data_IF_043264291944
#
_entry.id   IF_043264291944
#
_cell.length_a   1.000
_cell.length_b   1.000
_cell.length_c   1.000
_cell.angle_alpha   90.00
_cell.angle_beta   90.00
_cell.angle_gamma   90.00
#
_symmetry.space_group_name_H-M   'P 1'
#
loop_
_entity.id
_entity.type
_entity.pdbx_description
1 polymer ?
#
# COMPACT_ATOMS: atom_id res chain seq x y z
N UNK A 1 -8.71 13.39 -20.52
CA UNK A 1 -7.33 12.62 -20.46
C UNK A 1 -6.93 13.48 -19.28
N UNK A 2 -7.06 13.27 -17.75
CA UNK A 2 -6.82 14.25 -16.92
C UNK A 2 -4.87 13.88 -16.86
N UNK A 3 -4.07 14.55 -17.21
CA UNK A 3 -2.47 14.79 -16.95
C UNK A 3 -2.53 14.73 -14.92
N UNK A 4 -2.38 13.53 -14.61
CA UNK A 4 -1.96 14.09 -13.28
C UNK A 4 -0.52 14.21 -13.11
N UNK A 5 -0.59 15.71 -12.74
CA UNK A 5 0.32 16.30 -12.40
C UNK A 5 1.84 15.26 -11.65
N UNK A 6 3.33 15.38 -11.80
CA UNK A 6 4.44 14.42 -11.02
C UNK A 6 4.24 15.10 -9.97
N UNK A 7 3.09 14.69 -8.62
CA UNK A 7 3.31 14.57 -7.69
C UNK A 7 4.51 13.37 -7.30
N UNK A 8 5.52 13.97 -6.67
CA UNK A 8 6.55 13.31 -6.32
C UNK A 8 6.34 11.62 -5.86
N UNK A 9 6.49 10.84 -6.55
CA UNK A 9 5.48 9.64 -6.25
C UNK A 9 5.60 9.57 -4.62
N UNK A 10 4.80 8.99 -4.58
CA UNK A 10 4.65 8.06 -3.09
C UNK A 10 5.70 7.21 -2.53
N UNK A 11 5.85 6.24 -3.70
CA UNK A 11 7.14 5.40 -3.81
C UNK A 11 8.51 5.57 -3.13
N UNK A 12 8.61 7.01 -4.03
CA UNK A 12 9.97 7.69 -3.72
C UNK A 12 10.46 8.06 -2.07
N UNK A 13 9.41 8.18 -1.47
CA UNK A 13 9.43 8.33 -0.32
C UNK A 13 9.13 7.11 1.11
N UNK A 14 9.16 5.77 0.10
CA UNK A 14 8.61 4.64 1.32
C UNK A 14 10.02 3.77 1.08
N UNK A 15 10.50 3.46 1.81
CA UNK A 15 11.84 2.80 2.31
C UNK A 15 11.75 1.37 1.28
N UNK A 16 10.97 0.50 1.40
CA UNK A 16 11.17 -0.39 0.72
C UNK A 16 11.06 -0.13 -0.69
N UNK A 17 11.11 0.79 -1.28
CA UNK A 17 11.59 1.52 -2.94
C UNK A 17 12.66 2.08 -2.84
N UNK A 18 13.73 2.42 -1.94
CA UNK A 18 14.59 3.31 -1.50
C UNK A 18 15.81 3.28 -2.39
N UNK A 19 15.86 2.05 -2.88
CA UNK A 19 16.78 1.40 -4.03
C UNK A 19 16.91 1.28 -5.11
N UNK A 20 15.46 2.10 -5.45
CA UNK A 20 14.71 2.10 -7.02
C UNK A 20 15.15 3.05 -7.59
N UNK A 21 15.76 3.32 -9.29
CA UNK A 21 15.58 4.72 -10.27
C UNK A 21 14.22 5.19 -10.42
N UNK A 22 14.28 6.62 -10.87
CA UNK A 22 13.10 7.00 -11.02
C UNK A 22 12.19 6.20 -12.47
N UNK A 23 12.88 5.78 -13.65
CA UNK A 23 12.80 5.01 -14.24
C UNK A 23 11.53 3.73 -13.32
N UNK A 24 12.45 3.07 -12.77
CA UNK A 24 11.79 1.77 -12.25
C UNK A 24 10.49 1.80 -11.19
N UNK A 25 10.84 2.99 -10.15
CA UNK A 25 9.39 3.86 -9.64
C UNK A 25 8.48 3.98 -10.67
N UNK A 26 8.30 4.75 -11.68
CA UNK A 26 7.61 4.44 -12.50
C UNK A 26 6.77 3.59 -12.90
N UNK A 27 7.98 2.63 -13.71
CA UNK A 27 7.18 1.10 -13.98
C UNK A 27 6.14 0.57 -12.93
N UNK A 28 6.60 0.53 -11.73
CA UNK A 28 6.10 -0.19 -10.55
C UNK A 28 4.85 1.11 -10.13
N UNK A 29 4.96 1.75 -10.16
CA UNK A 29 3.28 2.63 -10.51
C UNK A 29 2.53 3.01 -11.57
N UNK A 30 2.95 2.29 -12.60
CA UNK A 30 1.95 1.47 -13.94
C UNK A 30 1.49 0.55 -13.63
N UNK A 31 2.21 -0.60 -12.77
CA UNK A 31 1.33 -2.02 -12.19
C UNK A 31 0.51 -1.79 -11.52
N UNK A 32 0.81 -0.22 -10.84
CA UNK A 32 -0.65 -0.38 -9.58
C UNK A 32 -2.15 -0.38 -9.75
N UNK A 33 -2.47 -0.65 -9.17
CA UNK A 33 -4.12 -0.23 -9.55
C UNK A 33 -5.08 0.82 -8.15
N UNK A 34 -5.10 1.84 -8.21
CA UNK A 34 -5.75 2.53 -6.93
C UNK A 34 -7.33 1.87 -6.94
N UNK A 35 -7.26 1.41 -5.43
CA UNK A 35 -8.39 0.43 -5.24
C UNK A 35 -9.28 1.51 -4.10
N UNK A 36 -10.37 2.23 -4.27
CA UNK A 36 -10.93 2.77 -3.06
C UNK A 36 -11.45 1.94 -2.33
N UNK A 37 -11.26 2.20 -0.84
CA UNK A 37 -12.24 0.69 0.41
C UNK A 37 -12.55 2.06 1.58
N UNK A 38 -13.83 1.69 1.33
CA UNK A 38 -14.73 2.35 2.42
C UNK A 38 -14.45 1.75 4.17
N UNK A 39 -14.61 2.84 4.43
CA UNK A 39 -14.23 3.01 6.45
C UNK A 39 -15.34 1.25 7.01
N UNK A 40 -14.06 0.92 7.24
CA UNK A 40 -15.07 -0.58 8.19
C UNK A 40 -14.56 -1.45 7.80
N UNK A 41 -14.68 -1.47 6.49
CA UNK A 41 -14.00 -2.83 5.26
C UNK A 41 -13.12 -3.67 5.77
N UNK A 42 -13.20 -4.96 5.77
CA UNK A 42 -12.14 -5.50 6.00
C UNK A 42 -11.85 -6.15 4.91
N UNK A 43 -10.35 -5.49 4.26
CA UNK A 43 -9.79 -5.73 2.97
C UNK A 43 -8.77 -7.04 3.00
N UNK A 44 -7.80 -7.14 4.31
CA UNK A 44 -7.00 -8.06 4.85
C UNK A 44 -7.01 -8.89 5.86
N UNK A 45 -7.27 -10.05 5.56
CA UNK A 45 -7.45 -11.07 6.33
C UNK A 45 -6.54 -12.40 7.21
N UNK A 46 -6.41 -11.94 8.29
CA UNK A 46 -5.30 -13.01 9.05
C UNK A 46 -5.50 -14.35 8.52
N UNK A 47 -4.58 -14.93 8.19
CA UNK A 47 -4.46 -16.69 8.23
C UNK A 47 -5.13 -16.94 6.55
N UNK A 48 -5.55 -16.00 5.37
CA UNK A 48 -5.57 -16.33 4.31
C UNK A 48 -4.20 -15.92 3.55
N UNK A 49 -4.36 -16.97 2.38
CA UNK A 49 -3.78 -16.51 0.84
C UNK A 49 -3.51 -14.81 0.61
N UNK A 50 -2.70 -14.49 0.81
CA UNK A 50 -2.43 -12.90 0.36
C UNK A 50 -1.70 -13.09 -1.20
N UNK A 51 -2.37 -12.48 -2.07
CA UNK A 51 -1.88 -12.19 -3.34
C UNK A 51 -1.29 -10.99 -4.07
N UNK A 52 -1.51 -10.01 -3.08
CA UNK A 52 -1.36 -8.54 -3.53
C UNK A 52 -0.83 -7.96 -2.37
N UNK A 53 -0.25 -6.64 -2.29
CA UNK A 53 0.39 -6.00 -1.50
C UNK A 53 -0.26 -4.59 -1.41
N UNK A 54 -0.37 -3.71 -0.65
CA UNK A 54 -1.20 -2.71 -0.80
C UNK A 54 -0.38 -1.44 0.01
N UNK A 55 -0.30 -0.26 -0.43
CA UNK A 55 0.23 1.22 -0.28
C UNK A 55 -0.86 2.13 0.21
N UNK A 56 -1.07 1.91 1.31
CA UNK A 56 -1.86 3.65 1.88
C UNK A 56 -1.61 4.89 1.37
N UNK A 57 -2.23 5.37 0.71
CA UNK A 57 -2.08 6.72 -0.34
C UNK A 57 -3.23 8.44 0.38
N UNK A 58 -4.30 7.41 0.98
CA UNK A 58 -4.81 8.33 2.18
C UNK A 58 -5.92 7.79 2.78
N UNK A 59 -5.94 8.06 4.17
CA UNK A 59 -6.56 7.45 4.83
C UNK A 59 -5.78 6.20 6.16
N UNK A 60 -6.61 5.53 6.65
CA UNK A 60 -5.97 4.89 8.04
C UNK A 60 -6.35 3.98 7.85
N UNK A 61 -5.52 2.59 8.04
CA UNK A 61 -6.45 1.42 8.49
C UNK A 61 -5.89 0.88 9.93
N UNK A 62 -6.60 0.24 10.31
CA UNK A 62 -6.55 -0.77 11.67
C UNK A 62 -5.53 -1.99 11.35
N UNK A 63 -4.86 -2.32 12.40
CA UNK A 63 -4.21 -3.80 11.86
C UNK A 63 -4.28 -4.58 12.99
N UNK A 64 -5.16 -5.82 12.98
CA UNK A 64 -5.26 -6.38 14.02
C UNK A 64 -5.22 -7.78 14.24
N UNK A 65 -4.80 -8.62 15.08
CA UNK A 65 -4.04 -9.79 15.00
C UNK A 65 -4.52 -10.34 16.19
N UNK A 66 -5.23 -11.79 15.91
CA UNK A 66 -6.24 -12.55 16.97
C UNK A 66 -7.21 -11.78 17.60
N UNK A 67 -7.71 -10.87 17.25
CA UNK A 67 -8.54 -9.72 17.52
C UNK A 67 -8.54 -9.02 18.39
N UNK A 68 -7.04 -8.38 18.63
CA UNK A 68 -6.24 -7.68 19.26
C UNK A 68 -5.83 -6.88 18.06
N UNK A 69 -5.91 -5.18 18.84
CA UNK A 69 -5.65 -4.40 17.78
C UNK A 69 -4.14 -3.82 17.96
N UNK A 70 -3.08 -4.07 17.05
CA UNK A 70 -1.37 -3.92 17.13
C UNK A 70 -1.19 -2.97 16.54
N UNK A 71 -1.74 -2.11 15.22
CA UNK A 71 -0.91 -1.05 15.20
C UNK A 71 -2.41 -0.13 13.66
N UNK A 72 -2.05 0.62 14.15
CA UNK A 72 -2.83 1.95 13.00
C UNK A 72 -1.70 2.69 12.21
N UNK A 73 -1.83 2.18 10.78
CA UNK A 73 -1.10 2.50 9.27
C UNK A 73 -1.64 3.74 8.93
N UNK A 74 -1.27 4.72 8.46
CA UNK A 74 -1.59 5.75 7.25
C UNK A 74 -0.77 5.79 6.31
N UNK A 75 -0.38 6.77 5.16
CA UNK A 75 0.11 6.97 4.41
C UNK A 75 0.88 6.68 3.83
N UNK A 76 1.47 6.00 3.04
CA UNK A 76 3.05 5.48 2.81
C UNK A 76 3.52 4.15 3.74
N UNK A 77 2.56 3.61 4.41
CA UNK A 77 2.74 2.00 4.81
C UNK A 77 2.74 0.88 3.77
N UNK A 78 2.88 0.24 3.77
CA UNK A 78 3.18 -0.81 2.62
C UNK A 78 2.32 -2.04 3.92
N UNK A 79 1.50 -2.67 3.36
CA UNK A 79 1.02 -3.62 3.85
C UNK A 79 0.00 -4.76 3.35
N UNK A 80 0.15 -6.30 3.65
CA UNK A 80 0.15 -7.19 3.08
C UNK A 80 1.32 -8.07 2.22
N UNK A 81 3.11 -7.52 2.03
CA UNK A 81 3.73 -7.56 1.43
C UNK A 81 4.38 -9.22 2.20
N UNK A 82 4.23 -9.06 3.23
CA UNK A 82 4.57 -11.02 4.17
C UNK A 82 3.77 -11.67 3.49
N UNK A 83 2.76 -11.73 2.99
CA UNK A 83 2.03 -12.87 2.02
C UNK A 83 2.59 -12.89 1.06
N UNK A 84 3.51 -12.52 0.54
CA UNK A 84 3.82 -12.56 -1.18
C UNK A 84 5.47 -13.03 -1.10
N UNK A 85 6.24 -12.94 -0.05
CA UNK A 85 7.63 -14.01 0.11
C UNK A 85 7.36 -15.65 0.40
#
# INVERSE_FOLDING_TARGET
MAKQTPRASILSSIPMFSGLSKKELASIQRMMSKIPIDAGSEFIKQGTVGREAFIIVSGNASVWKDDKLVASVGPGSVIGEMALL
#
